data_IF_226862273975
#
_entry.id   IF_226862273975
#
_cell.length_a   1.000
_cell.length_b   1.000
_cell.length_c   1.000
_cell.angle_alpha   90.00
_cell.angle_beta   90.00
_cell.angle_gamma   90.00
#
_symmetry.space_group_name_H-M   'P 1'
#
loop_
_entity.id
_entity.type
_entity.pdbx_description
1 polymer ?
#
# COMPACT_ATOMS: atom_id res chain seq x y z
N UNK A 1 4.55 16.48 2.67
CA UNK A 1 5.97 16.41 4.34
C UNK A 1 4.58 14.62 5.13
N UNK A 2 5.82 14.26 5.07
CA UNK A 2 4.67 13.18 6.44
C UNK A 2 4.19 13.94 7.31
N UNK A 3 3.85 13.46 8.14
CA UNK A 3 2.92 13.85 9.91
C UNK A 3 4.29 13.18 10.55
N UNK A 4 4.85 13.90 11.45
CA UNK A 4 5.88 13.52 12.20
C UNK A 4 5.66 13.21 13.68
N UNK A 5 6.02 12.02 14.60
CA UNK A 5 5.56 11.84 15.86
C UNK A 5 7.12 11.89 16.54
N UNK A 6 7.23 12.39 17.52
CA UNK A 6 8.45 12.00 18.32
C UNK A 6 8.37 10.67 18.60
N UNK A 7 7.55 10.02 19.32
CA UNK A 7 6.94 8.72 20.15
C UNK A 7 6.09 7.96 19.77
N UNK A 8 5.65 6.55 19.42
CA UNK A 8 5.18 5.73 19.00
C UNK A 8 3.70 6.06 19.91
N UNK A 9 3.29 6.21 20.86
CA UNK A 9 2.41 6.70 21.97
C UNK A 9 1.82 7.87 20.97
N UNK A 10 2.25 8.93 20.64
CA UNK A 10 1.07 9.96 20.34
C UNK A 10 0.54 9.02 18.43
N UNK A 11 0.39 8.42 18.25
CA UNK A 11 -0.24 7.78 16.94
C UNK A 11 -2.01 7.50 18.05
N UNK A 12 -1.77 7.66 19.27
CA UNK A 12 -3.53 7.47 20.24
C UNK A 12 -3.85 8.79 19.60
N UNK A 13 -3.53 9.72 19.88
CA UNK A 13 -4.18 11.08 19.47
C UNK A 13 -4.52 10.87 18.17
N UNK A 14 -3.86 9.90 16.87
CA UNK A 14 -4.41 10.06 15.28
C UNK A 14 -5.16 8.92 15.05
N UNK A 15 -6.47 8.22 16.19
CA UNK A 15 -7.09 7.35 15.74
C UNK A 15 -8.40 7.93 15.99
N UNK A 16 -9.07 7.46 14.29
CA UNK A 16 -10.12 7.42 13.63
C UNK A 16 -9.79 9.09 12.74
N UNK A 17 -8.24 8.95 12.38
CA UNK A 17 -8.15 10.73 11.85
C UNK A 17 -7.04 9.94 10.09
N UNK A 18 -7.38 11.01 9.54
CA UNK A 18 -6.55 10.42 8.41
C UNK A 18 -4.88 10.94 8.58
N UNK A 19 -4.54 10.37 7.73
CA UNK A 19 -2.94 10.86 7.43
C UNK A 19 -2.57 11.50 6.71
N UNK A 20 -1.53 12.14 6.17
CA UNK A 20 -1.27 12.62 5.06
C UNK A 20 -1.03 11.84 3.84
N UNK A 21 -1.77 12.63 2.79
CA UNK A 21 -2.02 12.17 1.53
C UNK A 21 -0.74 11.68 1.17
N UNK A 22 -0.35 10.67 0.34
CA UNK A 22 0.64 10.50 -0.37
C UNK A 22 0.74 11.39 -1.74
N UNK A 23 2.31 11.16 -2.62
CA UNK A 23 2.24 11.81 -3.87
C UNK A 23 1.88 10.70 -4.28
N UNK A 24 1.72 11.09 -5.77
CA UNK A 24 1.48 10.43 -7.29
C UNK A 24 2.30 9.57 -7.79
N UNK A 25 2.78 8.15 -7.44
CA UNK A 25 3.73 7.15 -7.71
C UNK A 25 3.32 6.32 -8.93
N UNK A 26 4.36 6.38 -10.14
CA UNK A 26 4.23 5.64 -11.01
C UNK A 26 4.41 4.15 -10.83
N UNK A 27 3.90 3.27 -11.35
CA UNK A 27 3.57 1.77 -11.66
C UNK A 27 4.37 1.56 -12.95
N UNK A 28 5.63 1.59 -13.25
CA UNK A 28 6.71 1.71 -14.43
C UNK A 28 6.37 -0.48 -14.73
N UNK A 29 6.16 -0.28 -15.80
CA UNK A 29 6.02 -1.78 -16.72
C UNK A 29 7.62 -2.39 -15.70
N UNK A 30 8.51 -2.13 -15.94
CA UNK A 30 9.72 -2.58 -15.51
C UNK A 30 9.56 -3.17 -14.34
N UNK A 31 9.18 -2.41 -13.30
CA UNK A 31 8.33 -2.46 -11.84
C UNK A 31 7.43 -4.25 -11.59
N UNK A 32 6.93 -4.10 -12.29
CA UNK A 32 5.85 -5.24 -12.64
C UNK A 32 6.31 -6.35 -12.91
N UNK A 33 7.86 -6.32 -14.28
CA UNK A 33 8.38 -7.61 -14.52
C UNK A 33 9.72 -7.90 -13.20
N UNK A 34 9.85 -7.35 -12.17
CA UNK A 34 10.84 -7.32 -10.97
C UNK A 34 9.74 -8.02 -10.46
N UNK A 35 8.63 -7.36 -10.02
CA UNK A 35 7.54 -8.52 -9.27
C UNK A 35 7.54 -9.40 -9.54
N UNK A 36 7.31 -10.05 -11.13
CA UNK A 36 6.91 -11.11 -11.34
C UNK A 36 8.09 -12.17 -11.55
N UNK A 37 9.27 -11.78 -11.57
CA UNK A 37 10.31 -12.07 -11.29
C UNK A 37 10.70 -13.04 -9.75
N UNK A 38 10.36 -12.19 -9.15
CA UNK A 38 10.55 -12.27 -7.75
C UNK A 38 9.84 -13.09 -6.90
N UNK A 39 8.08 -13.19 -7.57
CA UNK A 39 7.27 -13.77 -6.71
C UNK A 39 6.94 -15.26 -7.92
N UNK A 40 7.95 -15.49 -8.91
CA UNK A 40 7.50 -16.24 -10.27
C UNK A 40 6.26 -16.09 -10.64
N UNK A 41 5.49 -15.38 -10.45
CA UNK A 41 4.09 -14.97 -10.95
C UNK A 41 3.90 -14.36 -12.53
N UNK A 42 4.56 -15.14 -13.40
CA UNK A 42 4.46 -14.63 -15.06
C UNK A 42 3.38 -14.48 -15.91
N UNK A 43 1.87 -14.41 -15.19
CA UNK A 43 0.72 -14.89 -15.61
C UNK A 43 1.04 -13.35 -16.97
N UNK A 44 0.05 -14.06 -18.41
CA UNK A 44 0.38 -12.98 -18.78
C UNK A 44 -0.28 -11.73 -19.10
N UNK A 45 -1.10 -11.45 -18.25
CA UNK A 45 -1.52 -10.47 -18.52
C UNK A 45 -0.39 -9.36 -17.79
N UNK A 46 0.46 -9.81 -16.58
CA UNK A 46 1.50 -9.01 -16.39
C UNK A 46 2.71 -8.72 -17.45
N UNK A 47 2.80 -9.66 -18.08
CA UNK A 47 4.51 -9.82 -18.35
C UNK A 47 4.66 -9.86 -20.34
N UNK A 48 3.20 -9.99 -20.57
CA UNK A 48 3.05 -10.87 -21.83
C UNK A 48 2.49 -9.25 -23.07
N UNK A 49 2.94 -8.21 -23.06
CA UNK A 49 2.56 -6.74 -23.53
C UNK A 49 1.85 -7.12 -24.80
N UNK A 50 2.48 -7.78 -25.28
CA UNK A 50 1.14 -7.57 -26.96
C UNK A 50 0.59 -8.60 -26.66
N UNK A 51 0.25 -9.75 -26.29
CA UNK A 51 -0.68 -10.41 -25.76
C UNK A 51 -2.00 -9.83 -25.28
N UNK A 52 -1.50 -9.12 -23.85
CA UNK A 52 -2.23 -8.25 -23.46
C UNK A 52 -2.72 -7.08 -24.57
N UNK A 53 -2.36 -6.47 -24.95
CA UNK A 53 -2.46 -5.41 -26.27
C UNK A 53 -3.62 -6.11 -26.25
N UNK A 54 -3.91 -7.50 -27.59
CA UNK A 54 -4.61 -8.22 -27.88
C UNK A 54 -6.23 -8.37 -27.22
N UNK A 55 -5.76 -8.87 -26.34
CA UNK A 55 -6.03 -10.05 -25.68
C UNK A 55 -7.11 -9.77 -24.51
N UNK A 56 -6.37 -9.06 -23.46
CA UNK A 56 -6.48 -7.86 -22.49
C UNK A 56 -7.72 -7.46 -22.38
N UNK A 57 -8.85 -7.34 -21.65
CA UNK A 57 -9.87 -6.34 -21.11
C UNK A 57 -9.38 -4.77 -20.92
N UNK A 58 -8.10 -4.85 -20.89
CA UNK A 58 -7.56 -3.74 -20.15
C UNK A 58 -6.27 -2.89 -21.36
N UNK A 59 -6.32 -3.37 -22.49
CA UNK A 59 -5.92 -3.10 -23.69
C UNK A 59 -3.93 -3.03 -22.78
N UNK A 60 -3.53 -3.49 -22.02
CA UNK A 60 -1.85 -3.62 -22.04
C UNK A 60 -2.07 -4.54 -20.51
N UNK A 61 -0.65 -4.52 -20.36
CA UNK A 61 -0.21 -5.53 -19.11
C UNK A 61 -0.83 -4.34 -18.03
N UNK A 62 -1.27 -5.26 -16.52
CA UNK A 62 -1.36 -4.65 -15.61
C UNK A 62 -0.39 -5.21 -14.38
N UNK A 63 0.04 -4.46 -13.24
CA UNK A 63 -0.30 -4.43 -11.95
C UNK A 63 -0.66 -5.92 -10.93
N UNK A 64 0.51 -6.91 -10.65
CA UNK A 64 -0.46 -7.77 -9.41
C UNK A 64 -1.08 -7.21 -8.38
N UNK A 65 -2.04 -7.55 -8.04
CA UNK A 65 -2.45 -7.33 -7.15
C UNK A 65 -1.64 -6.88 -6.02
N UNK A 66 -1.08 -7.90 -5.71
CA UNK A 66 0.05 -8.14 -4.46
C UNK A 66 1.68 -7.62 -4.41
N UNK A 67 1.80 -6.55 -5.61
CA UNK A 67 2.69 -5.71 -5.78
C UNK A 67 2.04 -4.21 -5.61
N UNK A 68 1.19 -4.07 -5.59
CA UNK A 68 0.32 -2.80 -4.79
C UNK A 68 0.21 -2.63 -3.76
N UNK A 69 -0.36 -3.71 -3.18
CA UNK A 69 -0.54 -4.15 -1.69
C UNK A 69 0.96 -4.10 -1.14
N UNK A 70 1.92 -4.72 -1.33
CA UNK A 70 3.16 -4.51 -0.85
C UNK A 70 4.12 -3.27 -0.76
N UNK A 71 3.25 -2.37 -1.69
CA UNK A 71 4.05 -1.20 -1.53
C UNK A 71 3.39 -0.10 -0.41
N UNK A 72 2.58 -0.51 0.30
CA UNK A 72 1.90 -0.11 1.04
C UNK A 72 2.62 0.59 2.53
N UNK A 73 3.83 -0.26 2.68
CA UNK A 73 4.92 -0.01 3.78
C UNK A 73 5.51 0.65 3.04
N UNK A 74 5.92 1.01 1.24
CA UNK A 74 6.82 2.42 0.86
C UNK A 74 6.22 3.87 1.62
N UNK A 75 4.86 3.74 1.08
CA UNK A 75 3.49 4.78 1.30
C UNK A 75 3.38 5.23 2.72
N UNK A 76 3.49 4.31 3.79
CA UNK A 76 3.61 5.13 5.25
C UNK A 76 4.92 5.32 5.30
N UNK A 77 6.03 5.43 4.86
CA UNK A 77 6.79 6.84 5.04
C UNK A 77 6.32 7.86 4.73
N UNK A 78 5.82 7.80 2.89
CA UNK A 78 5.18 9.74 3.18
C UNK A 78 4.20 9.96 3.79
N UNK A 79 3.25 9.03 4.86
CA UNK A 79 2.17 9.39 5.51
C UNK A 79 2.54 9.73 7.08
N UNK A 80 3.55 9.30 7.47
CA UNK A 80 3.90 9.02 8.99
C UNK A 80 5.49 9.03 8.79
N UNK A 81 5.83 9.49 9.86
CA UNK A 81 7.48 9.17 10.72
C UNK A 81 7.20 8.93 12.04
N UNK A 82 7.62 8.50 12.66
CA UNK A 82 8.03 8.03 14.01
C UNK A 82 9.49 8.39 14.11
N UNK A 83 10.24 9.36 14.76
CA UNK A 83 11.74 9.92 15.06
C UNK A 83 12.22 8.89 16.35
N UNK A 84 11.81 8.39 17.06
CA UNK A 84 12.28 7.56 18.03
C UNK A 84 11.33 6.80 18.90
N UNK A 85 11.87 5.63 19.65
CA UNK A 85 10.99 4.52 20.39
C UNK A 85 10.41 3.55 19.64
N UNK A 86 10.89 3.55 18.49
CA UNK A 86 10.48 2.37 17.41
C UNK A 86 11.50 1.07 17.13
N UNK A 87 11.92 0.15 17.73
CA UNK A 87 12.85 -0.84 17.49
C UNK A 87 12.83 -1.25 15.93
N UNK A 88 10.96 -1.41 16.04
CA UNK A 88 10.57 -2.09 14.49
C UNK A 88 9.74 -2.09 14.23
N UNK A 89 8.99 -2.06 12.87
CA UNK A 89 7.68 -2.02 12.55
C UNK A 89 7.76 -3.54 11.64
N UNK A 90 6.49 -4.54 12.17
CA UNK A 90 6.20 -5.87 11.34
C UNK A 90 4.67 -5.31 10.59
N UNK A 91 5.01 -6.31 9.33
CA UNK A 91 3.59 -6.16 8.92
C UNK A 91 2.59 -7.42 9.54
N UNK A 92 2.07 -7.32 10.40
CA UNK A 92 1.25 -8.26 11.37
C UNK A 92 0.11 -9.44 10.78
N UNK A 93 -0.19 -8.46 9.82
CA UNK A 93 -1.35 -9.08 8.89
C UNK A 93 -2.64 -8.14 8.64
N UNK A 94 -3.17 -8.90 7.92
CA UNK A 94 -4.57 -7.95 7.10
C UNK A 94 -5.94 -8.57 7.55
N UNK A 95 -6.73 -7.50 7.62
CA UNK A 95 -7.82 -8.31 8.45
C UNK A 95 -9.52 -8.68 7.15
N UNK A 96 -8.82 -7.08 5.81
CA UNK A 96 -9.40 -7.72 4.97
C UNK A 96 -8.98 -6.91 3.76
N UNK A 97 -8.54 -7.32 2.16
CA UNK A 97 -7.91 -6.89 1.49
C UNK A 97 -9.23 -7.18 0.08
N UNK A 98 -8.91 -5.96 -0.44
CA UNK A 98 -9.89 -6.01 -2.11
C UNK A 98 -9.13 -4.82 -3.24
N UNK A 99 -9.03 -5.76 -4.57
CA UNK A 99 -8.56 -5.24 -5.80
C UNK A 99 -9.88 -4.83 -6.18
N UNK A 100 -10.20 -3.48 -6.20
CA UNK A 100 -11.57 -3.42 -6.88
C UNK A 100 -11.24 -2.99 -8.57
N UNK A 101 -9.82 -2.58 -8.80
CA UNK A 101 -10.08 -2.09 -10.43
C UNK A 101 -8.37 -2.66 -10.60
N UNK A 102 -8.36 -2.23 -11.69
CA UNK A 102 -6.69 -2.76 -12.00
C UNK A 102 -5.70 -1.73 -11.89
N UNK A 103 -4.93 -2.16 -12.11
CA UNK A 103 -3.62 -0.92 -12.18
C UNK A 103 -3.12 -0.96 -13.55
N UNK A 104 -3.13 -0.02 -14.66
CA UNK A 104 -2.89 -0.60 -15.56
C UNK A 104 -0.92 -0.37 -15.41
N UNK A 105 -0.15 -0.95 -16.37
CA UNK A 105 0.92 -0.27 -16.32
C UNK A 105 1.37 0.81 -16.70
N UNK A 106 2.37 1.59 -16.16
CA UNK A 106 2.65 3.18 -16.13
C UNK A 106 1.44 3.81 -15.27
N UNK A 107 0.19 3.74 -14.94
CA UNK A 107 -0.48 4.34 -14.04
C UNK A 107 0.24 4.85 -13.04
N UNK A 108 -0.37 5.93 -12.37
CA UNK A 108 0.12 6.41 -11.48
C UNK A 108 -1.06 6.15 -10.17
N UNK A 109 -0.68 5.52 -8.80
CA UNK A 109 -1.02 5.28 -7.50
C UNK A 109 -0.85 6.27 -6.46
N UNK A 110 -1.54 6.41 -5.72
CA UNK A 110 -1.27 7.04 -3.33
C UNK A 110 -1.78 6.68 -3.16
N UNK A 111 -1.98 6.61 -1.83
CA UNK A 111 -2.84 6.07 -0.72
C UNK A 111 -3.11 7.10 0.41
N UNK A 112 -4.51 6.90 0.46
CA UNK A 112 -5.20 7.77 1.93
C UNK A 112 -5.25 6.16 2.36
N UNK A 113 -4.69 6.65 3.80
CA UNK A 113 -4.27 5.88 5.07
C UNK A 113 -5.19 6.49 6.51
N UNK A 114 -6.12 5.99 6.93
CA UNK A 114 -6.59 6.24 8.33
C UNK A 114 -6.39 5.33 9.18
N UNK A 115 -5.71 6.10 10.58
CA UNK A 115 -5.62 4.96 11.54
C UNK A 115 -6.98 4.82 12.40
N UNK A 116 -7.49 3.61 11.96
CA UNK A 116 -8.61 3.08 12.67
C UNK A 116 -8.86 2.87 13.90
N UNK A 117 -7.75 2.38 14.69
CA UNK A 117 -7.61 1.51 15.87
C UNK A 117 -6.32 1.26 16.51
N UNK A 118 -5.39 1.65 17.54
CA UNK A 118 -4.33 1.69 18.47
C UNK A 118 -4.88 0.66 19.67
N UNK A 119 -3.92 -0.49 19.79
CA UNK A 119 -3.96 -1.01 21.41
C UNK A 119 -2.77 -1.96 21.75
N UNK A 120 -2.55 -1.48 23.18
CA UNK A 120 -1.52 -1.86 23.47
C UNK A 120 -0.62 -3.63 23.35
N UNK A 121 -0.30 -4.69 22.78
CA UNK A 121 0.71 -5.75 23.26
C UNK A 121 1.76 -6.27 23.73
N UNK A 122 2.06 -7.25 24.24
CA UNK A 122 3.26 -7.51 24.74
C UNK A 122 4.48 -6.81 23.64
N UNK A 123 5.29 -5.91 24.33
CA UNK A 123 6.05 -5.37 23.47
C UNK A 123 6.00 -4.04 22.99
N UNK A 124 4.87 -4.31 21.96
CA UNK A 124 4.42 -3.53 21.19
C UNK A 124 3.62 -2.30 21.08
N UNK A 125 2.94 -1.66 19.93
CA UNK A 125 1.61 -1.18 19.68
C UNK A 125 1.58 -1.39 18.69
N UNK A 126 -0.24 -2.40 18.73
CA UNK A 126 -1.05 -2.86 17.36
C UNK A 126 -1.44 -2.09 16.51
N UNK A 127 -1.36 -1.05 15.62
CA UNK A 127 -1.93 -0.26 14.90
C UNK A 127 -3.08 -0.83 13.39
N UNK A 128 -3.98 -0.55 13.74
CA UNK A 128 -5.03 -0.84 12.02
C UNK A 128 -5.08 0.31 11.49
N UNK A 129 -4.78 0.38 10.01
CA UNK A 129 -5.15 1.36 9.29
C UNK A 129 -5.92 0.64 7.89
N UNK A 130 -6.70 1.75 7.88
CA UNK A 130 -7.41 1.56 6.77
C UNK A 130 -6.52 2.39 5.45
N UNK A 131 -6.26 1.54 4.37
CA UNK A 131 -5.34 1.88 3.07
C UNK A 131 -6.34 2.18 1.86
N UNK A 132 -6.59 3.32 1.68
CA UNK A 132 -7.14 3.22 0.30
C UNK A 132 -6.50 3.75 -0.81
N UNK A 133 -6.05 2.60 -1.66
CA UNK A 133 -5.12 2.78 -3.13
C UNK A 133 -5.90 3.64 -3.61
N UNK A 134 -5.67 4.96 -4.53
CA UNK A 134 -6.23 5.62 -5.52
C UNK A 134 -5.10 5.80 -6.88
N UNK A 135 -5.96 5.18 -7.72
CA UNK A 135 -5.99 5.33 -9.31
C UNK A 135 -6.02 6.43 -10.00
N UNK A 136 -4.83 7.42 -10.64
CA UNK A 136 -4.53 8.36 -11.56
C UNK A 136 -5.77 8.57 -12.61
N UNK A 137 -6.90 9.25 -12.26
CA UNK A 137 -7.96 9.64 -13.46
C UNK A 137 -9.65 8.43 -13.51
N UNK A 138 -9.41 7.59 -12.01
CA UNK A 138 -10.33 6.96 -11.47
C UNK A 138 -11.35 7.28 -9.99
N UNK A 139 -12.37 7.17 -10.24
CA UNK A 139 -13.18 7.55 -9.06
C UNK A 139 -12.99 6.29 -8.12
N UNK A 140 -12.71 5.03 -8.79
CA UNK A 140 -12.99 3.65 -8.23
C UNK A 140 -10.93 3.20 -7.74
N UNK A 141 -10.65 3.09 -6.51
CA UNK A 141 -9.60 2.90 -5.75
C UNK A 141 -9.30 1.27 -6.51
N UNK A 142 -7.89 1.19 -6.72
CA UNK A 142 -7.13 -0.39 -6.83
C UNK A 142 -7.08 -1.07 -5.62
N UNK A 143 -6.99 -0.84 -4.41
CA UNK A 143 -6.71 -1.62 -3.78
C UNK A 143 -7.76 -0.90 -2.12
N UNK A 144 -8.24 -1.66 -1.51
CA UNK A 144 -8.91 -1.28 -0.08
C UNK A 144 -7.91 -2.14 1.05
N UNK A 145 -7.77 -2.08 2.23
CA UNK A 145 -6.95 -3.10 2.93
C UNK A 145 -6.83 -2.61 4.14
N UNK A 146 -7.49 -3.16 5.20
CA UNK A 146 -7.39 -3.34 6.93
C UNK A 146 -6.32 -3.71 7.21
N UNK A 147 -4.87 -2.75 7.07
CA UNK A 147 -3.85 -3.38 7.50
C UNK A 147 -2.88 -2.70 8.98
N UNK A 148 -2.87 -4.48 9.51
CA UNK A 148 -1.89 -4.45 11.30
C UNK A 148 -0.89 -4.49 10.87
N UNK A 149 -0.05 -3.38 11.62
CA UNK A 149 1.14 -3.15 12.05
C UNK A 149 1.50 -3.27 13.40
N UNK A 150 2.75 -3.82 13.60
CA UNK A 150 3.03 -3.71 14.91
C UNK A 150 4.40 -2.67 15.17
N UNK A 151 4.32 -2.00 15.75
CA UNK A 151 5.15 -1.13 16.56
C UNK A 151 5.90 -1.43 17.89
N UNK A 152 7.23 -2.69 17.21
CA UNK A 152 7.82 -3.21 18.57
C UNK A 152 8.62 -1.88 19.29
N UNK A 153 8.62 -1.84 20.34
CA UNK A 153 8.84 -0.15 21.29
C UNK A 153 9.88 -0.95 22.20
#
# INVERSE_FOLDING_TARGET
MPLVLERPHFLRDLVGRELTLTDWFPIAEERIEQFAEVTEDRQWIHVDRERAERESPYGTTIAHGFLTLSLLSRFMKEAIQIRGGVRMSVNYGLNRVRFPSAVRADSKIRVRFTLQSLRDVPDALEAVFDARVELQGSDKPCCVAEWVVRYYI
#
